data_IF_316337634041
#
_entry.id   IF_316337634041
#
_cell.length_a   1.000
_cell.length_b   1.000
_cell.length_c   1.000
_cell.angle_alpha   90.00
_cell.angle_beta   90.00
_cell.angle_gamma   90.00
#
_symmetry.space_group_name_H-M   'P 1'
#
loop_
_entity.id
_entity.type
_entity.pdbx_description
1 polymer ?
#
# COMPACT_ATOMS: atom_id res chain seq x y z
N UNK A 1 2.19 3.09 9.08
CA UNK A 1 2.08 4.35 9.99
C UNK A 1 3.51 4.85 11.14
N UNK A 2 3.47 4.09 11.90
CA UNK A 2 5.03 4.43 12.55
C UNK A 2 6.13 3.92 11.82
N UNK A 3 6.45 3.16 10.76
CA UNK A 3 7.20 3.10 9.46
C UNK A 3 7.18 4.22 8.80
N UNK A 4 6.70 5.17 8.56
CA UNK A 4 6.77 6.52 7.28
C UNK A 4 7.91 7.68 8.66
N UNK A 5 7.26 7.56 9.74
CA UNK A 5 7.90 8.65 10.72
C UNK A 5 9.36 7.70 10.73
N UNK A 6 9.86 6.61 11.07
CA UNK A 6 11.31 5.90 10.73
C UNK A 6 12.07 6.25 9.43
N UNK A 7 11.48 6.50 8.21
CA UNK A 7 12.08 6.66 7.10
C UNK A 7 12.21 8.38 6.72
N UNK A 8 11.75 9.39 8.11
CA UNK A 8 11.49 10.38 8.14
C UNK A 8 10.38 11.57 7.28
N UNK A 9 9.76 10.21 7.05
CA UNK A 9 8.16 11.16 6.61
C UNK A 9 6.86 11.40 7.73
N UNK A 10 6.87 11.88 8.84
CA UNK A 10 6.26 11.90 9.63
C UNK A 10 4.75 12.60 9.45
N UNK A 11 4.69 13.55 8.53
CA UNK A 11 3.33 14.40 7.80
C UNK A 11 3.42 13.64 6.66
N UNK A 12 3.56 12.97 5.99
CA UNK A 12 3.05 12.12 5.19
C UNK A 12 2.33 10.82 5.65
N UNK A 13 2.51 10.52 6.57
CA UNK A 13 1.98 9.58 7.54
C UNK A 13 0.91 10.13 8.50
N UNK A 14 0.92 10.98 8.98
CA UNK A 14 0.01 11.88 9.56
C UNK A 14 -1.36 12.26 8.48
N UNK A 15 -0.99 12.75 7.34
CA UNK A 15 -1.56 12.73 6.24
C UNK A 15 -2.36 11.61 5.34
N UNK A 16 -1.57 10.14 5.73
CA UNK A 16 -1.88 8.93 5.09
C UNK A 16 -3.49 8.54 5.09
N UNK A 17 -4.37 8.29 3.91
CA UNK A 17 -5.53 7.80 3.64
C UNK A 17 -6.28 8.75 4.21
N UNK A 18 -6.22 10.48 4.19
CA UNK A 18 -7.05 11.33 4.25
C UNK A 18 -8.22 11.10 3.69
N UNK A 19 -7.96 10.70 2.47
CA UNK A 19 -9.49 10.58 1.77
C UNK A 19 -10.38 9.66 2.06
N UNK A 20 -10.22 8.54 3.03
CA UNK A 20 -11.06 7.37 3.61
C UNK A 20 -12.16 8.49 4.48
N UNK A 21 -11.69 9.74 5.14
CA UNK A 21 -12.71 10.60 5.86
C UNK A 21 -13.91 11.33 5.31
N UNK A 22 -13.43 11.53 3.57
CA UNK A 22 -14.19 12.02 2.60
C UNK A 22 -15.69 11.47 2.36
N UNK A 23 -17.24 11.93 2.68
CA UNK A 23 -18.08 11.19 3.12
C UNK A 23 -18.33 10.25 1.78
N UNK A 24 -17.83 10.05 0.36
CA UNK A 24 -18.13 9.32 -0.50
C UNK A 24 -17.41 8.01 -0.34
N UNK A 25 -15.71 7.90 0.76
CA UNK A 25 -15.15 6.86 1.56
C UNK A 25 -16.01 6.24 2.47
N UNK A 26 -16.13 7.69 3.68
CA UNK A 26 -16.60 6.63 4.90
C UNK A 26 -17.93 5.86 4.29
N UNK A 27 -18.85 6.70 4.12
CA UNK A 27 -20.63 6.15 4.03
C UNK A 27 -20.57 4.80 3.89
N UNK A 28 -19.69 4.47 2.16
CA UNK A 28 -20.06 3.12 1.88
C UNK A 28 -19.24 2.04 2.96
N UNK A 29 -17.90 2.99 3.39
CA UNK A 29 -17.28 1.81 4.43
C UNK A 29 -18.28 1.47 5.75
N UNK A 30 -18.75 2.13 6.05
CA UNK A 30 -19.69 2.12 7.67
C UNK A 30 -20.49 1.20 6.93
N UNK A 31 -21.38 1.52 6.09
CA UNK A 31 -22.63 0.80 5.54
C UNK A 31 -22.50 -0.78 5.06
N UNK A 32 -21.11 -0.83 4.45
CA UNK A 32 -20.70 -2.20 4.69
C UNK A 32 -19.70 -3.14 6.01
N UNK A 33 -19.50 -2.59 7.19
CA UNK A 33 -18.71 -3.13 7.95
C UNK A 33 -19.76 -3.68 8.68
N UNK A 34 -21.05 -2.40 9.11
CA UNK A 34 -21.45 -2.00 10.07
C UNK A 34 -22.94 -2.03 10.05
N UNK A 35 -23.68 -1.74 8.74
CA UNK A 35 -24.70 -1.33 8.26
C UNK A 35 -25.15 -2.17 7.42
N UNK A 36 -25.63 -2.00 6.02
CA UNK A 36 -26.40 -2.79 5.00
C UNK A 36 -25.46 -4.01 4.68
N UNK A 37 -24.66 -4.07 4.05
CA UNK A 37 -23.43 -4.93 3.76
C UNK A 37 -23.41 -4.73 2.27
N UNK A 38 -23.41 -3.28 1.74
CA UNK A 38 -23.56 -3.26 0.55
C UNK A 38 -22.24 -3.16 -0.29
N UNK A 39 -21.85 -4.01 -0.58
CA UNK A 39 -20.61 -4.51 -1.52
C UNK A 39 -20.39 -3.78 -2.37
N UNK A 40 -21.05 -3.05 -3.52
CA UNK A 40 -20.97 -2.62 -4.65
C UNK A 40 -20.36 -0.99 -4.37
N UNK A 41 -21.16 0.06 -3.39
CA UNK A 41 -20.54 0.79 -2.89
C UNK A 41 -19.26 1.02 -2.26
N UNK A 42 -19.22 -0.15 -1.39
CA UNK A 42 -18.07 -0.55 -0.51
C UNK A 42 -16.90 -1.06 -2.02
N UNK A 43 -16.49 -1.39 -2.83
CA UNK A 43 -16.32 -1.70 -3.53
C UNK A 43 -15.37 -0.75 -4.34
N UNK A 44 -16.67 0.36 -4.94
CA UNK A 44 -15.87 1.66 -5.96
C UNK A 44 -15.56 2.29 -4.85
N UNK A 45 -16.07 2.75 -3.88
CA UNK A 45 -15.01 3.40 -2.80
C UNK A 45 -13.24 3.09 -2.78
N UNK A 46 -13.22 1.87 -2.55
CA UNK A 46 -12.14 1.04 -2.56
C UNK A 46 -11.04 1.77 -3.69
N UNK A 47 -11.94 1.40 -5.13
CA UNK A 47 -11.11 1.84 -5.90
C UNK A 47 -11.17 3.23 -6.18
N UNK A 48 -11.78 4.19 -5.80
CA UNK A 48 -11.61 4.96 -6.08
C UNK A 48 -10.16 5.92 -5.15
N UNK A 49 -10.31 5.28 -3.38
CA UNK A 49 -9.11 5.12 -2.79
C UNK A 49 -7.65 4.97 -3.10
N UNK A 50 -7.84 4.01 -3.82
CA UNK A 50 -6.54 3.47 -4.46
C UNK A 50 -5.96 3.95 -5.75
N UNK A 51 -7.16 4.69 -6.46
CA UNK A 51 -7.11 5.30 -7.50
C UNK A 51 -6.74 6.93 -7.13
N UNK A 52 -7.21 7.41 -6.25
CA UNK A 52 -6.25 8.89 -5.66
C UNK A 52 -5.52 9.00 -5.09
N UNK A 53 -5.03 7.74 -4.47
CA UNK A 53 -4.16 8.08 -3.59
C UNK A 53 -2.55 7.54 -4.02
N UNK A 54 -1.74 8.65 -4.17
CA UNK A 54 -0.08 7.65 -4.71
C UNK A 54 0.67 7.18 -4.29
N UNK A 55 0.37 6.76 -2.90
CA UNK A 55 1.22 5.89 -2.85
C UNK A 55 0.54 4.08 -2.55
N UNK A 56 -0.39 4.26 -3.58
CA UNK A 56 -1.09 2.68 -4.06
C UNK A 56 -0.30 2.56 -5.38
N UNK A 57 -0.03 1.41 -5.65
CA UNK A 57 1.16 1.33 -6.98
C UNK A 57 -0.13 1.23 -8.03
N UNK A 58 -1.57 1.11 -7.90
CA UNK A 58 -2.55 1.28 -8.78
C UNK A 58 -2.90 2.72 -9.75
N UNK A 59 -2.10 3.77 -8.63
CA UNK A 59 -2.78 4.96 -9.24
C UNK A 59 -1.85 5.09 -10.39
N UNK A 60 -0.88 4.67 -10.47
CA UNK A 60 0.39 4.22 -11.45
C UNK A 60 0.43 3.95 -12.39
N UNK A 61 -0.77 3.20 -12.93
CA UNK A 61 -1.39 2.22 -13.79
C UNK A 61 -1.53 3.08 -15.32
N UNK A 62 -1.13 2.59 -16.18
CA UNK A 62 -1.10 3.25 -17.33
C UNK A 62 -2.24 2.55 -18.09
N UNK A 63 -3.35 3.37 -19.32
CA UNK A 63 -4.28 2.91 -20.14
C UNK A 63 -4.38 0.85 -20.41
N UNK A 64 -2.96 1.57 -21.35
CA UNK A 64 -2.20 -0.24 -21.26
C UNK A 64 -2.06 -0.97 -21.13
N UNK A 65 -2.40 -1.15 -19.52
CA UNK A 65 -1.57 -2.18 -18.83
C UNK A 65 -0.76 -1.70 -17.99
N UNK A 66 0.55 -1.64 -18.69
CA UNK A 66 1.69 -1.04 -17.99
C UNK A 66 1.32 -0.07 -16.50
N UNK A 67 2.94 0.45 -15.85
CA UNK A 67 3.13 1.42 -14.81
C UNK A 67 4.10 2.06 -14.93
N UNK A 68 3.71 3.34 -14.50
CA UNK A 68 4.41 4.56 -14.10
C UNK A 68 5.35 4.01 -13.25
N UNK A 69 6.61 4.64 -13.11
CA UNK A 69 7.33 4.34 -11.48
C UNK A 69 7.00 5.14 -10.87
N UNK A 70 6.85 4.67 -9.10
CA UNK A 70 6.42 5.11 -8.13
C UNK A 70 7.35 6.03 -7.60
N UNK A 71 7.27 7.40 -7.86
CA UNK A 71 8.48 8.24 -7.44
C UNK A 71 8.25 8.73 -5.88
N UNK A 72 9.75 9.09 -5.29
CA UNK A 72 9.59 9.16 -3.94
C UNK A 72 8.51 11.13 -3.83
N UNK A 73 8.58 10.51 -2.68
CA UNK A 73 8.38 9.49 -1.61
C UNK A 73 7.25 8.75 -1.52
N UNK A 74 6.65 8.75 -2.65
CA UNK A 74 5.45 7.77 -2.88
C UNK A 74 6.05 6.40 -2.82
N UNK A 75 6.64 6.12 -2.95
CA UNK A 75 7.23 4.55 -2.96
C UNK A 75 7.64 4.20 -1.78
N UNK A 76 8.21 5.08 -0.65
CA UNK A 76 8.59 4.86 0.65
C UNK A 76 6.82 5.02 1.06
N UNK A 77 6.55 5.46 1.35
CA UNK A 77 4.89 5.71 2.05
C UNK A 77 4.56 4.27 1.57
N UNK A 78 4.36 3.50 0.30
CA UNK A 78 3.41 2.64 0.02
C UNK A 78 4.22 1.47 0.50
N UNK A 79 5.66 1.33 0.87
CA UNK A 79 6.00 0.28 1.39
C UNK A 79 6.00 0.37 3.10
N UNK A 80 5.55 1.53 3.34
CA UNK A 80 5.44 1.74 4.73
C UNK A 80 3.97 1.25 5.07
N UNK A 81 3.12 1.80 4.17
CA UNK A 81 1.98 1.38 3.98
C UNK A 81 1.87 -0.60 4.39
N UNK A 82 1.97 -1.48 3.33
CA UNK A 82 2.59 -2.23 3.81
C UNK A 82 3.03 -3.42 4.75
N UNK A 83 3.74 -2.68 5.38
CA UNK A 83 4.01 -2.87 6.31
C UNK A 83 3.18 -2.63 7.73
N UNK A 84 2.14 -1.06 7.59
CA UNK A 84 1.24 -1.22 8.56
C UNK A 84 0.29 -1.83 8.24
N UNK A 85 0.00 -2.24 7.12
CA UNK A 85 -1.20 -3.04 6.97
C UNK A 85 -1.20 -4.82 7.03
N UNK A 86 0.09 -5.02 7.53
CA UNK A 86 0.51 -6.49 8.07
C UNK A 86 0.46 -5.97 9.22
N UNK A 87 0.64 -5.32 9.94
CA UNK A 87 0.29 -5.14 11.51
C UNK A 87 -1.21 -5.21 11.88
N UNK A 88 -1.85 -4.41 11.19
CA UNK A 88 -3.32 -3.88 11.38
C UNK A 88 -4.07 -5.49 11.19
N UNK A 89 -3.53 -6.12 10.15
CA UNK A 89 -4.35 -7.94 10.21
C UNK A 89 -3.91 -8.58 10.78
N UNK A 90 -3.45 -8.35 11.86
CA UNK A 90 -3.05 -9.00 13.13
C UNK A 90 -1.78 -9.75 12.80
N UNK A 91 -0.87 -9.46 11.99
CA UNK A 91 0.53 -9.94 10.90
C UNK A 91 1.95 -9.37 11.38
N UNK A 92 1.92 -8.84 12.50
CA UNK A 92 3.38 -7.93 12.95
C UNK A 92 4.70 -8.41 12.47
N UNK A 93 5.50 -8.36 12.00
CA UNK A 93 6.93 -9.27 11.93
C UNK A 93 7.29 -9.06 13.08
N UNK A 94 8.26 -10.22 13.15
CA UNK A 94 9.10 -10.47 14.43
C UNK A 94 10.14 -8.98 14.82
N UNK A 95 10.74 -8.81 16.08
CA UNK A 95 11.41 -7.80 16.43
C UNK A 95 12.49 -7.54 15.86
N UNK A 96 13.25 -8.76 15.95
CA UNK A 96 14.36 -8.94 15.19
C UNK A 96 14.57 -8.97 13.20
N UNK A 97 13.47 -8.64 12.80
CA UNK A 97 12.90 -8.99 11.31
C UNK A 97 11.82 -7.82 10.93
N UNK A 98 12.23 -6.84 10.98
CA UNK A 98 10.93 -5.91 10.57
C UNK A 98 9.89 -5.98 9.50
N UNK A 99 10.49 -6.78 8.34
CA UNK A 99 10.06 -7.16 7.44
C UNK A 99 9.63 -8.50 6.78
N UNK A 100 9.37 -9.23 7.71
CA UNK A 100 9.20 -10.75 7.73
C UNK A 100 7.98 -10.97 7.09
N UNK A 101 6.73 -9.95 7.35
CA UNK A 101 5.96 -10.35 6.90
C UNK A 101 5.03 -10.13 5.77
N UNK A 102 5.95 -8.53 5.16
CA UNK A 102 6.08 -7.84 4.32
C UNK A 102 6.77 -8.93 3.04
N UNK A 103 7.99 -9.57 3.37
CA UNK A 103 8.45 -10.05 2.01
C UNK A 103 7.27 -11.37 1.98
N UNK A 104 6.48 -11.95 2.70
CA UNK A 104 5.92 -12.94 2.78
C UNK A 104 4.44 -12.53 2.16
N UNK A 105 4.12 -11.08 2.27
CA UNK A 105 2.79 -10.84 2.02
C UNK A 105 3.64 -10.22 0.14
N UNK A 106 4.43 -10.23 -0.38
CA UNK A 106 5.00 -9.61 -1.87
C UNK A 106 5.18 -11.18 -2.37
N UNK A 107 5.67 -11.89 -1.64
CA UNK A 107 5.98 -13.47 -2.24
C UNK A 107 4.91 -13.45 -3.06
N UNK A 108 3.75 -13.75 -1.89
CA UNK A 108 2.29 -13.70 -2.50
C UNK A 108 1.34 -13.23 -3.42
N UNK A 109 1.58 -11.83 -4.00
CA UNK A 109 1.36 -10.68 -4.76
C UNK A 109 1.82 -9.97 -5.80
N UNK A 110 3.22 -10.43 -5.74
CA UNK A 110 4.14 -9.82 -6.75
C UNK A 110 3.61 -10.32 -8.30
N UNK A 111 3.36 -11.64 -8.54
CA UNK A 111 3.11 -11.78 -9.51
C UNK A 111 1.64 -11.33 -10.10
N UNK A 112 0.99 -10.62 -9.28
CA UNK A 112 -0.71 -9.96 -9.62
C UNK A 112 -0.29 -8.17 -9.81
N UNK A 113 0.93 -7.98 -8.72
CA UNK A 113 1.36 -6.22 -8.75
C UNK A 113 2.09 -6.39 -10.06
N UNK A 114 1.13 -4.73 -10.86
CA UNK A 114 2.03 -4.35 -11.81
C UNK A 114 2.81 -3.26 -11.45
N UNK A 115 3.65 -2.97 -11.37
CA UNK A 115 4.41 -2.20 -10.97
C UNK A 115 5.79 -1.98 -12.44
N UNK A 116 6.21 -0.57 -12.55
CA UNK A 116 7.09 -0.27 -13.35
C UNK A 116 8.73 -1.05 -12.64
N UNK A 117 10.03 -1.50 -13.45
CA UNK A 117 10.91 -2.40 -12.78
C UNK A 117 11.52 -1.84 -11.95
N UNK A 118 11.73 -0.20 -12.46
CA UNK A 118 12.91 0.37 -11.18
C UNK A 118 11.79 0.58 -9.59
N UNK A 119 10.87 0.52 -9.83
CA UNK A 119 9.58 0.64 -8.00
C UNK A 119 10.18 -1.09 -7.93
N UNK A 120 9.86 -2.14 -8.51
CA UNK A 120 10.44 -3.38 -8.36
C UNK A 120 11.63 -3.50 -8.03
N UNK A 121 12.48 -3.13 -8.34
CA UNK A 121 13.71 -3.43 -8.39
C UNK A 121 14.16 -2.42 -6.81
N UNK A 122 13.41 -1.67 -6.53
CA UNK A 122 13.66 -0.42 -5.47
C UNK A 122 12.76 -1.45 -4.06
N UNK A 123 11.45 -2.00 -4.36
CA UNK A 123 11.05 -2.91 -3.33
C UNK A 123 11.77 -3.64 -2.79
N UNK A 124 12.22 -4.86 -4.09
CA UNK A 124 13.21 -6.20 -3.82
C UNK A 124 14.54 -5.80 -3.12
N UNK A 125 15.22 -4.69 -3.64
CA UNK A 125 16.48 -4.40 -2.87
C UNK A 125 15.98 -4.07 -1.05
N UNK A 126 14.42 -3.16 -1.07
CA UNK A 126 14.78 -3.08 0.44
C UNK A 126 14.08 -4.37 1.17
N UNK A 127 13.66 -5.00 0.28
CA UNK A 127 13.29 -6.11 1.23
C UNK A 127 14.05 -7.43 1.44
N UNK A 128 15.23 -7.37 0.24
CA UNK A 128 16.12 -8.69 0.54
C UNK A 128 17.67 -8.25 0.39
N UNK A 129 17.66 -6.98 -0.03
CA UNK A 129 19.28 -6.58 -0.19
C UNK A 129 19.46 -6.71 -1.82
N UNK A 130 20.95 -6.25 -1.91
CA UNK A 130 21.02 -6.18 -3.32
C UNK A 130 21.32 -7.43 -4.03
N UNK A 131 21.46 -8.75 -3.19
CA UNK A 131 21.93 -9.75 -3.64
C UNK A 131 20.66 -10.80 -4.07
N UNK A 132 19.59 -10.24 -3.72
CA UNK A 132 18.02 -10.83 -3.67
C UNK A 132 17.45 -11.48 -5.21
N UNK A 133 17.99 -11.21 -6.54
CA UNK A 133 17.88 -11.72 -7.81
C UNK A 133 18.60 -12.50 -8.09
N UNK A 134 17.63 -13.86 -7.72
CA UNK A 134 18.16 -15.02 -8.54
C UNK A 134 16.95 -15.54 -8.77
#
# INVERSE_FOLDING_TARGET
MTECAREGLIWRGLAHDWDKFLPSQFVPCVNYYYGRKDKESFDQAWNCHKARSKHHWQYWLLPDGSAREVEYPYNVEMFCDWVGAGKARGKPSPKNDRYFEVRNFYRKKKEKMVLHENTRKWVENKLFGSTGIK
#
